data_IF_293120917401
#
_entry.id   IF_293120917401
#
_cell.length_a   1.000
_cell.length_b   1.000
_cell.length_c   1.000
_cell.angle_alpha   90.00
_cell.angle_beta   90.00
_cell.angle_gamma   90.00
#
_symmetry.space_group_name_H-M   'P 1'
#
loop_
_entity.id
_entity.type
_entity.pdbx_description
1 polymer ?
#
# COMPACT_ATOMS: atom_id res chain seq x y z
N UNK A 1 16.85 -2.79 -23.41
CA UNK A 1 18.17 -3.02 -23.37
C UNK A 1 18.96 -1.48 -23.39
N UNK A 2 18.63 -0.90 -22.26
CA UNK A 2 20.10 0.13 -21.62
C UNK A 2 20.80 -0.39 -21.30
N UNK A 3 21.67 -0.37 -21.82
CA UNK A 3 23.45 -1.44 -21.32
C UNK A 3 23.50 -1.08 -19.74
N UNK A 4 24.45 -1.74 -19.35
CA UNK A 4 25.00 -2.40 -18.02
C UNK A 4 25.76 -1.38 -18.14
N UNK A 5 25.84 0.00 -17.92
CA UNK A 5 27.19 0.66 -17.71
C UNK A 5 27.36 0.74 -16.14
N UNK A 6 28.87 -0.05 -15.88
CA UNK A 6 29.70 -0.16 -15.42
C UNK A 6 29.62 0.67 -14.18
N UNK A 7 29.09 2.06 -14.04
CA UNK A 7 28.96 3.24 -13.54
C UNK A 7 28.09 2.59 -12.56
N UNK A 8 26.70 2.12 -12.57
CA UNK A 8 25.29 2.21 -11.77
C UNK A 8 25.40 1.36 -11.02
N UNK A 9 26.11 -0.01 -11.28
CA UNK A 9 25.89 -1.17 -10.93
C UNK A 9 27.49 -0.94 -9.49
N UNK A 10 28.39 -0.35 -10.14
CA UNK A 10 29.58 0.30 -9.08
C UNK A 10 28.96 0.99 -8.02
N UNK A 11 27.68 1.79 -8.56
CA UNK A 11 27.00 3.37 -7.43
C UNK A 11 26.44 2.30 -6.52
N UNK A 12 25.40 1.41 -7.36
CA UNK A 12 24.41 0.87 -6.12
C UNK A 12 25.18 -0.27 -5.09
N UNK A 13 26.48 -0.67 -5.59
CA UNK A 13 27.87 -1.31 -4.59
C UNK A 13 28.20 -0.44 -3.67
N UNK A 14 28.95 0.89 -4.25
CA UNK A 14 29.27 1.64 -3.21
C UNK A 14 27.62 2.87 -2.21
N UNK A 15 27.00 2.26 -2.66
CA UNK A 15 25.92 2.76 -1.49
C UNK A 15 25.63 1.69 -0.83
N UNK A 16 25.50 0.37 -1.10
CA UNK A 16 25.28 -0.32 -0.40
C UNK A 16 26.29 -0.68 0.89
N UNK A 17 27.23 -0.36 0.42
CA UNK A 17 28.58 -0.41 1.71
C UNK A 17 28.44 0.50 2.49
N UNK A 18 28.08 1.56 1.82
CA UNK A 18 27.75 2.99 2.82
C UNK A 18 26.55 2.65 3.74
N UNK A 19 25.40 2.06 3.32
CA UNK A 19 24.46 1.73 4.03
C UNK A 19 24.35 0.75 5.15
N UNK A 20 25.51 -0.18 4.91
CA UNK A 20 25.59 -1.13 5.82
C UNK A 20 26.51 -0.72 6.70
N UNK A 21 27.29 0.61 6.35
CA UNK A 21 28.44 0.65 7.59
C UNK A 21 27.07 1.92 8.61
N UNK A 22 26.50 2.26 7.75
CA UNK A 22 26.14 3.61 8.51
C UNK A 22 24.68 2.61 9.74
N UNK A 23 24.19 1.66 9.06
CA UNK A 23 23.51 0.71 9.85
C UNK A 23 24.31 0.03 11.14
N UNK A 24 25.26 -0.58 10.83
CA UNK A 24 26.30 -1.13 11.59
C UNK A 24 26.62 0.12 13.08
N UNK A 25 26.81 1.39 12.10
CA UNK A 25 26.99 2.21 13.07
C UNK A 25 26.02 2.26 14.26
N UNK A 26 24.99 2.81 13.56
CA UNK A 26 23.42 3.21 14.08
C UNK A 26 23.35 1.46 15.27
N UNK A 27 23.14 0.34 14.83
CA UNK A 27 23.25 -0.53 15.43
C UNK A 27 23.97 -0.79 16.85
N UNK A 28 25.44 -0.70 16.82
CA UNK A 28 26.18 -0.53 17.83
C UNK A 28 26.24 0.51 18.80
N UNK A 29 25.28 1.88 18.39
CA UNK A 29 25.32 3.27 19.10
C UNK A 29 24.01 2.73 19.68
N UNK A 30 22.73 2.24 19.41
CA UNK A 30 21.84 2.33 20.01
C UNK A 30 21.25 0.55 20.78
N UNK A 31 22.19 -0.30 20.37
CA UNK A 31 22.00 -1.66 20.79
C UNK A 31 20.58 -2.57 20.08
N UNK A 32 20.16 -3.47 21.12
CA UNK A 32 18.98 -3.84 20.71
C UNK A 32 17.81 -2.67 21.16
N UNK A 33 17.77 -1.71 21.84
CA UNK A 33 17.24 -0.62 21.81
C UNK A 33 16.80 -0.01 20.44
N UNK A 34 17.65 -0.04 19.10
CA UNK A 34 17.73 0.42 18.39
C UNK A 34 16.04 0.06 17.05
N UNK A 35 15.75 -1.16 17.95
CA UNK A 35 14.19 -2.22 17.39
C UNK A 35 13.41 -1.49 18.34
N UNK A 36 13.20 -0.58 19.60
CA UNK A 36 12.47 -0.64 20.59
C UNK A 36 12.19 0.60 20.31
N UNK A 37 12.51 1.80 19.71
CA UNK A 37 12.36 3.20 19.26
C UNK A 37 11.08 3.65 18.82
N UNK A 38 9.89 3.85 20.12
CA UNK A 38 8.67 4.35 19.11
C UNK A 38 8.24 4.55 18.29
N UNK A 39 9.19 5.78 17.71
CA UNK A 39 9.17 6.48 17.14
C UNK A 39 9.47 6.29 15.76
N UNK A 40 10.65 5.41 15.51
CA UNK A 40 11.37 5.23 14.63
C UNK A 40 11.26 3.23 14.17
N UNK A 41 10.89 3.16 14.83
CA UNK A 41 10.65 1.60 14.95
C UNK A 41 10.23 0.93 13.33
N UNK A 42 9.29 1.16 12.73
CA UNK A 42 9.22 0.95 11.32
C UNK A 42 10.33 1.21 10.07
N UNK A 43 10.96 2.25 10.35
CA UNK A 43 12.20 3.16 9.25
C UNK A 43 13.44 2.32 10.18
N UNK A 44 13.42 1.49 10.76
CA UNK A 44 14.61 1.16 11.43
C UNK A 44 14.73 -0.10 10.99
N UNK A 45 13.51 -0.77 10.69
CA UNK A 45 12.95 -2.25 10.35
C UNK A 45 13.02 -1.86 8.80
N UNK A 46 12.78 -1.41 8.17
CA UNK A 46 12.38 -0.80 6.82
C UNK A 46 14.40 -0.75 6.52
N UNK A 47 14.81 0.51 6.90
CA UNK A 47 16.74 0.34 6.43
C UNK A 47 17.26 -0.96 6.73
N UNK A 48 17.05 -2.02 8.04
CA UNK A 48 17.50 -3.28 8.29
C UNK A 48 16.80 -4.15 6.77
N UNK A 49 15.75 -4.37 6.39
CA UNK A 49 15.49 -5.25 5.71
C UNK A 49 16.29 -4.67 4.16
N UNK A 50 15.92 -3.25 3.75
CA UNK A 50 16.42 -3.22 2.98
C UNK A 50 17.94 -3.02 2.78
N UNK A 51 18.94 -3.47 3.85
CA UNK A 51 20.12 -3.73 3.41
C UNK A 51 20.54 -5.07 3.18
N UNK A 52 19.40 -5.81 4.02
CA UNK A 52 19.79 -7.35 4.01
C UNK A 52 19.14 -7.86 2.72
N UNK A 53 17.92 -7.29 2.05
CA UNK A 53 17.67 -7.36 0.87
C UNK A 53 19.02 -7.29 -0.07
N UNK A 54 19.76 -5.89 0.21
CA UNK A 54 20.76 -5.76 -1.12
C UNK A 54 21.89 -6.42 -1.17
N UNK A 55 22.14 -7.04 0.48
CA UNK A 55 23.54 -8.29 0.58
C UNK A 55 22.73 -9.11 -0.50
N UNK A 56 21.25 -9.54 -0.14
CA UNK A 56 21.07 -11.11 -0.62
C UNK A 56 20.99 -10.55 -2.20
N UNK A 57 20.63 -9.81 -2.79
CA UNK A 57 20.39 -9.79 -4.22
C UNK A 57 22.07 -9.36 -4.68
N UNK A 58 22.88 -8.44 -4.51
CA UNK A 58 23.81 -7.83 -4.66
C UNK A 58 25.20 -8.68 -4.97
N UNK A 59 25.55 -9.40 -3.45
CA UNK A 59 26.45 -10.20 -3.29
C UNK A 59 26.29 -11.51 -3.48
N UNK A 60 24.97 -12.26 -4.04
CA UNK A 60 24.31 -13.51 -4.34
C UNK A 60 25.02 -13.51 -5.51
N UNK A 61 24.62 -13.18 -6.38
CA UNK A 61 24.80 -13.31 -7.88
C UNK A 61 26.21 -13.62 -8.35
N UNK A 62 27.15 -12.80 -7.96
CA UNK A 62 29.26 -13.01 -7.44
C UNK A 62 29.25 -14.45 -6.75
N UNK A 63 28.91 -14.38 -5.78
CA UNK A 63 29.02 -15.64 -4.96
C UNK A 63 28.75 -16.86 -5.54
N UNK A 64 27.37 -17.13 -6.06
CA UNK A 64 26.59 -18.22 -6.80
C UNK A 64 27.73 -18.69 -7.92
N UNK A 65 27.77 -17.45 -9.40
CA UNK A 65 29.12 -17.94 -9.86
C UNK A 65 30.70 -18.22 -9.50
N UNK A 66 30.70 -17.61 -8.23
CA UNK A 66 32.18 -18.21 -7.83
C UNK A 66 32.48 -19.42 -7.64
N UNK A 67 31.07 -19.73 -6.16
CA UNK A 67 31.13 -21.46 -5.90
C UNK A 67 31.09 -22.17 -7.20
N UNK A 68 30.31 -22.06 -7.94
CA UNK A 68 29.78 -22.71 -9.34
C UNK A 68 31.35 -23.07 -9.97
N UNK A 69 31.62 -22.02 -10.25
CA UNK A 69 33.03 -21.91 -11.12
C UNK A 69 34.00 -22.43 -10.18
N UNK A 70 34.37 -22.95 -9.04
CA UNK A 70 35.22 -23.25 -8.20
C UNK A 70 34.73 -24.88 -7.76
N UNK A 71 33.52 -25.37 -8.83
CA UNK A 71 32.88 -26.79 -9.22
C UNK A 71 33.03 -27.39 -10.63
N UNK A 72 33.56 -26.16 -11.19
CA UNK A 72 33.65 -26.86 -12.82
C UNK A 72 32.35 -26.98 -13.26
N UNK A 73 31.19 -26.26 -12.85
CA UNK A 73 29.76 -26.46 -13.39
C UNK A 73 29.61 -25.33 -14.14
N UNK A 74 28.59 -25.21 -15.80
CA UNK A 74 28.86 -23.85 -16.92
C UNK A 74 28.04 -22.77 -15.46
N UNK A 75 27.75 -21.50 -16.12
CA UNK A 75 27.24 -20.66 -15.56
C UNK A 75 25.74 -20.80 -16.17
N UNK A 76 24.63 -20.40 -14.76
CA UNK A 76 23.61 -20.92 -14.88
C UNK A 76 22.83 -19.25 -15.57
N UNK A 77 22.24 -19.59 -16.93
CA UNK A 77 21.23 -18.82 -17.93
C UNK A 77 20.02 -18.55 -16.90
N UNK A 78 19.18 -17.12 -16.97
CA UNK A 78 18.49 -17.36 -16.38
C UNK A 78 17.06 -17.80 -16.70
N UNK A 79 16.99 -18.68 -17.73
CA UNK A 79 16.26 -20.02 -18.45
C UNK A 79 16.10 -20.72 -17.23
N UNK A 80 17.30 -21.21 -17.13
CA UNK A 80 17.81 -22.42 -16.18
C UNK A 80 17.38 -21.88 -14.64
N UNK A 81 17.14 -21.03 -14.08
CA UNK A 81 17.01 -20.23 -12.70
C UNK A 81 14.82 -20.71 -12.56
N UNK A 82 14.69 -20.71 -13.57
CA UNK A 82 13.04 -20.86 -13.84
C UNK A 82 12.63 -22.28 -14.06
N UNK A 83 13.67 -23.24 -14.73
CA UNK A 83 13.10 -24.69 -14.42
C UNK A 83 13.84 -25.43 -13.25
N UNK A 84 14.70 -24.62 -12.74
CA UNK A 84 15.49 -25.24 -11.30
C UNK A 84 13.96 -24.92 -10.21
N UNK A 85 13.52 -23.83 -10.29
CA UNK A 85 12.68 -23.51 -8.91
C UNK A 85 11.25 -24.32 -9.12
N UNK A 86 10.79 -24.86 -10.58
CA UNK A 86 10.30 -25.61 -10.56
C UNK A 86 9.94 -27.28 -9.97
N UNK A 87 11.47 -27.50 -9.31
CA UNK A 87 11.48 -29.19 -8.85
C UNK A 87 11.25 -29.06 -7.14
N UNK A 88 10.27 -29.53 -6.87
CA UNK A 88 9.36 -29.47 -5.36
C UNK A 88 10.98 -30.34 -4.24
N UNK A 89 11.95 -29.77 -4.75
CA UNK A 89 13.23 -30.23 -3.77
C UNK A 89 13.29 -29.36 -2.94
N UNK A 90 14.66 -29.39 -1.42
CA UNK A 90 15.17 -28.07 -1.22
C UNK A 90 15.46 -27.20 -1.75
N UNK A 91 16.46 -27.12 -3.02
CA UNK A 91 16.99 -26.55 -3.62
C UNK A 91 15.88 -25.22 -4.90
N UNK A 92 15.22 -25.86 -5.04
CA UNK A 92 14.08 -25.38 -5.83
C UNK A 92 12.81 -24.25 -4.96
N UNK A 93 13.02 -24.82 -3.77
CA UNK A 93 12.65 -23.68 -3.21
C UNK A 93 13.69 -22.38 -2.03
N UNK A 94 15.01 -22.54 -2.40
CA UNK A 94 15.64 -22.01 -1.81
C UNK A 94 15.95 -20.88 -3.30
N UNK A 95 15.83 -21.60 -4.44
CA UNK A 95 15.79 -20.55 -5.73
C UNK A 95 14.82 -19.65 -5.99
N UNK A 96 13.41 -20.36 -5.35
CA UNK A 96 12.22 -19.45 -4.92
C UNK A 96 11.76 -18.32 -4.57
N UNK A 97 12.76 -18.69 -3.27
CA UNK A 97 12.83 -17.65 -2.27
C UNK A 97 13.65 -16.18 -2.37
N UNK A 98 14.90 -16.38 -3.10
CA UNK A 98 15.91 -15.99 -3.84
C UNK A 98 15.23 -15.08 -4.92
N UNK A 99 14.20 -15.36 -5.61
CA UNK A 99 13.70 -14.99 -6.84
C UNK A 99 12.47 -13.82 -6.24
N UNK A 100 11.88 -14.27 -5.27
CA UNK A 100 11.27 -13.07 -4.53
C UNK A 100 11.88 -11.98 -3.95
N UNK A 101 13.16 -12.34 -3.28
CA UNK A 101 14.25 -11.26 -2.16
C UNK A 101 14.68 -10.42 -3.79
N UNK A 102 14.80 -10.75 -4.76
CA UNK A 102 14.93 -9.50 -6.13
C UNK A 102 13.89 -8.46 -5.78
N UNK A 103 12.68 -9.00 -5.43
CA UNK A 103 11.44 -8.14 -5.19
C UNK A 103 12.05 -6.66 -4.44
N UNK A 104 12.72 -7.21 -3.30
CA UNK A 104 13.23 -6.20 -1.69
C UNK A 104 14.25 -5.12 -2.58
N UNK A 105 14.63 -5.10 -3.78
CA UNK A 105 15.11 -4.05 -4.47
C UNK A 105 14.40 -2.62 -4.63
N UNK A 106 13.36 -3.19 -5.24
CA UNK A 106 12.07 -1.67 -4.86
C UNK A 106 12.15 -1.46 -3.71
N UNK A 107 12.54 -1.94 -2.37
CA UNK A 107 12.19 -1.02 -1.28
C UNK A 107 13.35 0.08 -1.28
N UNK A 108 14.78 0.22 -1.93
CA UNK A 108 15.31 1.14 -2.26
C UNK A 108 15.08 2.62 -3.03
N UNK A 109 14.01 2.49 -3.54
CA UNK A 109 13.09 3.56 -4.21
C UNK A 109 12.17 4.26 -3.19
N UNK A 110 11.67 3.94 -1.41
CA UNK A 110 11.70 4.45 -0.44
C UNK A 110 12.54 4.77 0.11
N UNK A 111 13.90 4.66 -0.04
CA UNK A 111 14.92 5.78 0.30
C UNK A 111 14.97 6.32 -0.35
N UNK A 112 14.76 6.41 -1.56
CA UNK A 112 15.00 7.87 -2.49
C UNK A 112 14.00 8.78 -2.07
N UNK A 113 12.63 8.47 -1.96
CA UNK A 113 11.85 9.07 -1.18
C UNK A 113 12.14 10.22 -0.15
N UNK A 114 12.82 9.21 1.13
CA UNK A 114 12.74 9.79 2.03
C UNK A 114 14.11 10.72 1.71
N UNK A 115 14.95 10.33 1.32
CA UNK A 115 16.25 11.24 0.84
C UNK A 115 16.24 12.55 -0.01
N UNK A 116 14.85 12.86 -0.18
CA UNK A 116 14.62 14.28 -1.06
C UNK A 116 13.16 14.42 -0.59
N UNK A 117 13.88 16.10 0.42
CA UNK A 117 12.37 16.42 1.41
C UNK A 117 11.03 16.50 0.49
N UNK A 118 11.03 17.04 -0.29
CA UNK A 118 10.03 17.56 -1.77
C UNK A 118 9.04 16.26 -1.61
N UNK A 119 9.94 15.22 -2.12
CA UNK A 119 8.70 13.61 -2.31
C UNK A 119 8.78 12.92 -0.98
N UNK A 120 9.15 12.99 0.16
CA UNK A 120 9.24 12.43 1.43
C UNK A 120 7.68 13.42 2.14
N UNK A 121 7.45 14.66 2.08
CA UNK A 121 6.52 15.31 2.22
C UNK A 121 4.93 15.25 1.31
N UNK A 122 5.46 15.26 0.42
CA UNK A 122 4.28 14.52 -0.58
C UNK A 122 3.47 13.58 -0.40
N UNK A 123 4.40 12.29 -0.01
CA UNK A 123 4.07 10.76 -0.16
C UNK A 123 3.81 11.03 1.62
N UNK A 124 4.09 11.28 2.94
CA UNK A 124 3.26 11.46 3.70
C UNK A 124 1.93 12.27 3.96
N UNK A 125 1.92 13.76 3.00
CA UNK A 125 0.81 13.79 3.34
C UNK A 125 -0.55 12.89 2.54
N UNK A 126 -0.26 12.51 1.53
CA UNK A 126 -0.99 11.24 0.71
C UNK A 126 -1.16 10.01 1.86
N UNK A 127 0.07 9.63 2.54
CA UNK A 127 -0.49 8.54 3.50
C UNK A 127 -1.79 9.42 4.87
N UNK A 128 -1.90 10.81 5.00
CA UNK A 128 -2.15 11.68 5.70
C UNK A 128 -3.62 11.53 5.33
N UNK A 129 -3.58 11.47 4.20
CA UNK A 129 -4.93 11.60 3.19
C UNK A 129 -5.86 10.47 3.09
N UNK A 130 -5.18 9.47 3.00
CA UNK A 130 -5.26 8.01 3.12
C UNK A 130 -6.10 7.14 4.06
N UNK A 131 -5.60 8.25 5.79
CA UNK A 131 -6.27 7.56 6.88
C UNK A 131 -7.73 8.04 6.92
N UNK A 132 -8.00 9.36 6.08
CA UNK A 132 -9.80 9.72 6.27
C UNK A 132 -10.22 9.03 5.03
N UNK A 133 -9.49 8.20 4.57
CA UNK A 133 -10.36 7.33 3.43
C UNK A 133 -10.72 5.98 3.93
N UNK A 134 -10.26 5.78 4.92
CA UNK A 134 -10.58 4.06 5.22
C UNK A 134 -11.85 4.14 5.62
N UNK A 135 -13.05 4.91 6.38
CA UNK A 135 -13.73 4.83 6.79
C UNK A 135 -14.86 4.99 5.39
N UNK A 136 -14.45 5.54 4.24
CA UNK A 136 -15.12 5.43 2.82
C UNK A 136 -15.09 4.50 2.03
N UNK A 137 -14.03 3.50 2.53
CA UNK A 137 -13.86 2.40 2.46
C UNK A 137 -14.47 1.13 2.89
N UNK A 138 -15.06 1.36 3.68
CA UNK A 138 -15.43 0.51 5.12
C UNK A 138 -17.23 0.89 4.64
N UNK A 139 -17.13 1.78 4.90
CA UNK A 139 -18.96 1.82 4.47
C UNK A 139 -18.83 1.28 2.90
N UNK A 140 -18.01 1.60 1.79
CA UNK A 140 -18.12 1.20 0.48
C UNK A 140 -18.52 -0.74 1.12
N UNK A 141 -17.51 -1.28 1.66
CA UNK A 141 -17.26 -2.95 1.61
C UNK A 141 -18.52 -2.99 2.45
N UNK A 142 -19.28 -2.56 2.94
CA UNK A 142 -20.55 -2.93 3.89
C UNK A 142 -21.11 -2.48 3.30
N UNK A 143 -21.71 -1.80 2.35
CA UNK A 143 -22.69 -1.49 1.22
C UNK A 143 -22.76 -2.62 0.09
N UNK A 144 -21.26 -2.69 -0.54
CA UNK A 144 -21.09 -4.19 -1.48
C UNK A 144 -21.45 -5.50 -0.70
N UNK A 145 -21.18 -5.48 0.62
CA UNK A 145 -21.54 -6.85 1.61
C UNK A 145 -23.08 -6.95 1.57
N UNK A 146 -23.86 -5.91 1.56
CA UNK A 146 -25.45 -5.82 1.83
C UNK A 146 -26.09 -6.58 0.65
N UNK A 147 -25.07 -5.70 -0.62
CA UNK A 147 -26.01 -6.09 -1.94
C UNK A 147 -25.40 -7.62 -2.23
N UNK A 148 -23.87 -7.98 -2.03
CA UNK A 148 -23.94 -9.37 -2.45
C UNK A 148 -24.71 -10.66 -1.51
N UNK A 149 -25.03 -10.15 -0.49
CA UNK A 149 -26.19 -11.50 -0.29
C UNK A 149 -27.33 -11.58 -0.83
N UNK A 150 -27.74 -10.22 -1.12
CA UNK A 150 -28.87 -10.40 -1.95
C UNK A 150 -29.03 -10.95 -3.62
N UNK A 151 -27.39 -10.50 -4.08
CA UNK A 151 -27.30 -11.50 -4.90
C UNK A 151 -27.06 -12.62 -5.26
N UNK A 152 -25.85 -13.29 -3.82
CA UNK A 152 -26.25 -14.75 -3.88
C UNK A 152 -27.48 -15.71 -3.44
N UNK A 153 -28.26 -15.09 -2.80
CA UNK A 153 -29.53 -15.34 -1.99
C UNK A 153 -30.28 -15.42 -3.38
N UNK A 154 -30.87 -14.21 -3.93
CA UNK A 154 -31.88 -14.52 -4.67
C UNK A 154 -31.50 -14.79 -6.25
N UNK A 155 -30.40 -14.42 -6.44
CA UNK A 155 -29.23 -15.07 -8.10
C UNK A 155 -28.83 -16.38 -8.28
N UNK A 156 -27.69 -16.83 -6.67
CA UNK A 156 -27.15 -17.76 -6.99
C UNK A 156 -27.68 -18.91 -5.86
N UNK A 157 -28.50 -18.78 -5.37
CA UNK A 157 -29.37 -19.86 -4.46
C UNK A 157 -30.68 -20.62 -5.36
N UNK A 158 -31.35 -19.27 -6.66
CA UNK A 158 -32.30 -19.31 -7.38
C UNK A 158 -33.52 -19.19 -7.32
N UNK A 159 -33.70 -18.54 -5.66
CA UNK A 159 -34.82 -17.68 -5.22
C UNK A 159 -36.10 -17.15 -6.04
N UNK A 160 -35.42 -15.98 -7.69
CA UNK A 160 -35.78 -15.56 -8.26
C UNK A 160 -36.16 -16.82 -9.16
N UNK A 161 -35.61 -17.89 -9.47
CA UNK A 161 -35.84 -18.74 -10.57
C UNK A 161 -37.05 -20.08 -10.32
N UNK A 162 -37.27 -19.91 -8.89
CA UNK A 162 -37.99 -20.80 -8.41
C UNK A 162 -37.79 -22.33 -8.16
N UNK A 163 -36.35 -22.64 -9.28
CA UNK A 163 -35.97 -23.79 -9.32
C UNK A 163 -34.41 -23.56 -8.77
N UNK A 164 -33.63 -24.33 -8.99
CA UNK A 164 -32.03 -24.57 -9.08
C UNK A 164 -31.76 -23.64 -10.26
N UNK A 165 -30.95 -22.05 -9.75
CA UNK A 165 -30.18 -21.33 -11.30
C UNK A 165 -29.53 -21.95 -12.08
N UNK A 166 -29.61 -21.60 -13.40
CA UNK A 166 -28.92 -22.34 -14.67
C UNK A 166 -27.20 -22.10 -14.04
N UNK A 167 -26.74 -23.06 -14.63
CA UNK A 167 -25.51 -23.50 -13.71
C UNK A 167 -24.38 -22.53 -14.24
N UNK A 168 -24.53 -21.08 -15.15
CA UNK A 168 -23.74 -20.40 -15.69
C UNK A 168 -23.88 -19.30 -14.77
N UNK A 169 -25.45 -18.57 -14.39
CA UNK A 169 -25.35 -17.79 -13.30
C UNK A 169 -25.21 -18.18 -12.19
N UNK A 170 -25.18 -19.08 -11.76
CA UNK A 170 -24.65 -19.96 -10.50
C UNK A 170 -23.00 -19.04 -10.12
N UNK A 171 -22.69 -19.78 -11.72
CA UNK A 171 -20.89 -19.25 -10.94
C UNK A 171 -20.78 -17.94 -10.50
N UNK A 172 -21.90 -16.80 -11.17
CA UNK A 172 -21.11 -15.92 -10.96
C UNK A 172 -21.29 -15.08 -9.82
N UNK A 173 -22.64 -15.88 -8.82
CA UNK A 173 -22.45 -15.59 -7.44
C UNK A 173 -22.09 -16.74 -6.53
N UNK A 174 -21.00 -17.11 -6.50
CA UNK A 174 -20.84 -18.91 -5.78
C UNK A 174 -20.19 -18.49 -4.29
N UNK A 175 -20.41 -17.03 -4.05
CA UNK A 175 -19.92 -16.83 -2.44
C UNK A 175 -20.12 -15.61 -2.21
N UNK A 176 -20.27 -14.82 -1.26
CA UNK A 176 -20.30 -13.34 -0.99
C UNK A 176 -19.15 -12.76 -0.98
N UNK A 177 -17.54 -13.32 -1.09
CA UNK A 177 -16.67 -12.45 -1.18
C UNK A 177 -16.62 -12.50 -3.04
N UNK A 178 -17.02 -12.90 -3.71
CA UNK A 178 -16.72 -13.69 -5.14
C UNK A 178 -17.97 -12.57 -5.66
N UNK A 179 -18.92 -12.69 -5.17
CA UNK A 179 -20.37 -11.64 -5.55
C UNK A 179 -19.84 -10.00 -5.20
N UNK A 180 -19.20 -9.77 -3.97
CA UNK A 180 -18.83 -8.38 -3.87
C UNK A 180 -17.74 -8.09 -4.60
N UNK A 181 -16.48 -8.59 -5.17
CA UNK A 181 -15.79 -8.57 -6.09
C UNK A 181 -16.42 -8.11 -7.66
N UNK A 182 -17.75 -9.17 -7.96
CA UNK A 182 -18.60 -8.84 -9.00
C UNK A 182 -19.04 -7.70 -9.07
N UNK A 183 -19.65 -7.41 -7.88
CA UNK A 183 -20.57 -6.08 -7.92
C UNK A 183 -19.58 -4.70 -7.90
N UNK A 184 -18.20 -5.20 -7.15
CA UNK A 184 -17.29 -3.60 -7.26
C UNK A 184 -16.88 -3.82 -8.54
N UNK A 185 -16.71 -4.50 -9.76
CA UNK A 185 -16.50 -4.32 -11.07
C UNK A 185 -17.57 -3.66 -11.46
N UNK A 186 -19.01 -3.96 -11.88
CA UNK A 186 -20.53 -3.26 -11.84
C UNK A 186 -20.40 -1.92 -11.35
N UNK A 187 -19.95 -1.42 -9.93
CA UNK A 187 -19.26 -0.50 -9.76
C UNK A 187 -18.91 0.27 -10.25
N UNK A 188 -18.09 -0.02 -11.16
CA UNK A 188 -16.86 0.70 -11.73
C UNK A 188 -16.96 0.55 -13.28
N UNK A 189 -18.35 0.31 -13.57
CA UNK A 189 -19.12 0.35 -15.30
C UNK A 189 -17.89 -0.96 -16.08
N UNK A 190 -17.25 -2.48 -14.99
CA UNK A 190 -17.00 -3.44 -15.81
C UNK A 190 -18.51 -4.67 -15.56
N UNK A 191 -19.47 -4.67 -16.44
CA UNK A 191 -20.56 -5.86 -16.75
C UNK A 191 -20.16 -6.90 -17.55
N UNK A 192 -18.57 -7.82 -17.92
CA UNK A 192 -18.04 -8.66 -18.47
C UNK A 192 -19.09 -9.88 -17.60
N UNK A 193 -18.78 -10.00 -16.22
CA UNK A 193 -19.38 -11.67 -16.37
C UNK A 193 -20.34 -11.93 -15.37
N UNK A 194 -21.51 -10.44 -15.88
CA UNK A 194 -22.90 -10.63 -15.92
C UNK A 194 -24.08 -10.37 -17.35
N UNK A 195 -23.04 -10.70 -18.38
CA UNK A 195 -23.36 -11.24 -19.44
C UNK A 195 -24.19 -12.47 -19.69
N UNK A 196 -23.92 -13.54 -18.86
CA UNK A 196 -24.99 -14.80 -18.80
C UNK A 196 -26.00 -14.52 -18.16
N UNK A 197 -26.16 -13.79 -17.09
CA UNK A 197 -27.29 -13.27 -16.43
C UNK A 197 -28.07 -12.46 -17.30
N UNK A 198 -27.82 -11.17 -18.12
CA UNK A 198 -28.22 -10.95 -19.07
C UNK A 198 -29.27 -11.46 -20.03
N UNK A 199 -28.45 -12.65 -20.47
CA UNK A 199 -29.41 -13.50 -21.60
C UNK A 199 -30.42 -14.20 -20.64
N UNK A 200 -30.56 -14.81 -19.45
CA UNK A 200 -31.52 -15.28 -18.92
C UNK A 200 -32.67 -14.14 -18.48
N UNK A 201 -32.47 -13.23 -17.99
CA UNK A 201 -33.34 -12.23 -17.39
C UNK A 201 -32.79 -10.81 -17.97
N UNK A 202 -33.01 -10.43 -19.11
CA UNK A 202 -32.72 -8.89 -19.45
C UNK A 202 -33.57 -7.61 -18.61
N UNK A 203 -34.09 -7.97 -17.49
CA UNK A 203 -34.77 -6.66 -16.26
C UNK A 203 -33.56 -6.97 -15.43
N UNK A 204 -32.58 -7.85 -15.39
CA UNK A 204 -31.80 -7.86 -14.26
C UNK A 204 -30.13 -6.48 -15.04
N UNK A 205 -30.25 -5.92 -16.36
CA UNK A 205 -29.23 -5.05 -17.04
C UNK A 205 -30.39 -3.96 -16.17
N UNK A 206 -31.47 -3.05 -15.89
CA UNK A 206 -31.94 -2.10 -15.53
C UNK A 206 -31.60 -2.14 -13.83
N UNK A 207 -31.53 -3.31 -13.35
CA UNK A 207 -31.26 -3.66 -12.33
C UNK A 207 -29.99 -3.39 -11.71
N UNK A 208 -28.92 -3.81 -12.45
CA UNK A 208 -27.23 -3.39 -12.39
C UNK A 208 -27.04 -1.98 -12.81
N UNK A 209 -28.30 -1.52 -13.69
CA UNK A 209 -27.60 0.05 -13.84
C UNK A 209 -28.04 0.81 -13.04
N UNK A 210 -29.09 0.82 -12.27
CA UNK A 210 -29.92 1.33 -11.31
C UNK A 210 -28.86 0.96 -9.64
N UNK A 211 -28.20 -0.17 -9.25
CA UNK A 211 -27.65 -0.52 -8.54
C UNK A 211 -26.22 0.45 -9.17
N UNK A 212 -25.51 0.60 -9.94
CA UNK A 212 -24.32 1.63 -10.33
C UNK A 212 -24.61 3.18 -10.14
N UNK A 213 -25.60 3.24 -10.51
CA UNK A 213 -25.90 4.82 -10.48
C UNK A 213 -26.08 5.06 -8.73
N UNK A 214 -27.14 4.47 -8.11
CA UNK A 214 -26.89 4.54 -6.47
C UNK A 214 -25.88 4.05 -5.84
N UNK A 215 -24.89 3.15 -5.69
CA UNK A 215 -23.82 2.83 -5.82
C UNK A 215 -22.47 4.27 -5.57
N UNK A 216 -22.59 4.78 -6.90
CA UNK A 216 -21.77 5.50 -7.14
C UNK A 216 -21.61 6.83 -7.05
N UNK A 217 -23.18 7.37 -6.81
CA UNK A 217 -23.83 8.50 -6.14
C UNK A 217 -23.77 8.75 -4.62
N UNK A 218 -23.66 7.43 -4.29
CA UNK A 218 -23.46 7.00 -2.48
C UNK A 218 -22.11 7.33 -1.98
N UNK A 219 -21.50 6.80 -2.89
CA UNK A 219 -19.80 6.39 -2.51
C UNK A 219 -19.33 8.44 -2.64
N UNK A 220 -19.62 9.00 -4.03
CA UNK A 220 -19.66 10.52 -4.17
C UNK A 220 -20.20 11.53 -3.04
N UNK A 221 -21.00 11.20 -2.68
CA UNK A 221 -22.04 11.82 -1.26
C UNK A 221 -21.13 11.34 0.08
N UNK A 222 -20.84 9.99 0.27
CA UNK A 222 -20.27 9.38 1.22
C UNK A 222 -18.92 10.01 1.45
N UNK A 223 -17.89 10.36 0.53
CA UNK A 223 -16.98 10.85 0.36
C UNK A 223 -16.98 12.53 0.44
N UNK A 224 -17.28 12.87 -0.22
CA UNK A 224 -17.86 14.52 0.24
C UNK A 224 -18.24 14.78 1.23
N UNK A 225 -18.84 13.75 2.52
CA UNK A 225 -19.25 13.99 3.34
C UNK A 225 -17.87 14.34 4.34
N UNK A 226 -17.30 12.76 3.93
CA UNK A 226 -15.85 12.50 4.99
C UNK A 226 -14.86 13.79 4.65
N UNK A 227 -14.71 14.18 3.37
CA UNK A 227 -13.80 15.24 2.74
C UNK A 227 -14.18 16.56 3.99
N UNK A 228 -15.51 17.03 3.81
CA UNK A 228 -16.29 18.10 3.79
C UNK A 228 -15.47 18.05 5.44
N UNK A 229 -16.15 17.16 6.43
CA UNK A 229 -16.00 16.79 7.84
C UNK A 229 -14.37 16.98 8.26
N UNK A 230 -13.37 16.17 7.28
CA UNK A 230 -12.10 16.28 7.74
C UNK A 230 -11.51 18.07 6.90
N UNK A 231 -11.97 18.34 6.22
CA UNK A 231 -11.69 20.02 5.84
C UNK A 231 -12.32 20.76 6.96
N UNK A 232 -13.58 20.69 7.42
CA UNK A 232 -14.05 21.39 8.34
C UNK A 232 -12.69 21.65 9.74
N UNK A 233 -12.51 20.06 10.09
CA UNK A 233 -11.58 19.89 11.57
C UNK A 233 -10.46 20.86 11.47
N UNK A 234 -9.72 20.19 9.83
CA UNK A 234 -8.42 21.01 9.51
C UNK A 234 -9.04 22.79 9.80
N UNK A 235 -9.84 23.23 9.52
CA UNK A 235 -10.19 24.81 9.49
C UNK A 235 -9.97 25.62 11.33
N UNK A 236 -11.09 24.22 11.85
CA UNK A 236 -11.21 24.53 13.15
C UNK A 236 -9.74 24.30 13.88
N UNK A 237 -9.08 23.52 13.62
CA UNK A 237 -7.82 23.15 14.54
C UNK A 237 -6.52 24.13 14.19
N UNK A 238 -6.91 25.05 13.09
CA UNK A 238 -6.07 25.82 12.71
C UNK A 238 -6.75 27.69 12.89
N UNK A 239 -7.79 27.61 13.11
CA UNK A 239 -8.53 28.66 13.57
C UNK A 239 -7.87 28.67 15.24
N UNK A 240 -8.33 27.35 15.64
CA UNK A 240 -7.74 27.57 17.54
C UNK A 240 -6.42 27.76 17.38
N UNK A 241 -5.42 27.31 16.75
CA UNK A 241 -4.07 27.65 16.52
C UNK A 241 -3.57 29.16 16.40
N UNK A 242 -4.38 30.08 15.24
CA UNK A 242 -4.12 31.42 14.92
C UNK A 242 -4.63 31.99 16.49
N UNK A 243 -6.09 31.53 17.09
CA UNK A 243 -6.34 32.20 18.35
C UNK A 243 -5.24 32.04 19.35
N UNK A 244 -4.61 30.81 19.75
CA UNK A 244 -3.89 30.82 20.78
C UNK A 244 -2.81 31.55 20.66
N UNK A 245 -2.02 31.87 19.27
CA UNK A 245 -0.60 32.99 18.96
C UNK A 245 -1.28 34.11 19.21
N UNK A 246 -2.56 34.62 18.67
CA UNK A 246 -2.60 35.64 19.52
C UNK A 246 -2.87 36.11 20.67
N UNK A 247 -3.40 35.32 21.20
CA UNK A 247 -3.55 35.43 22.85
C UNK A 247 -1.77 35.29 23.59
N UNK A 248 -1.10 34.59 23.53
CA UNK A 248 -0.07 34.55 23.60
C UNK A 248 0.58 35.48 23.23
N UNK A 249 0.76 36.54 22.19
CA UNK A 249 1.48 37.98 21.76
C UNK A 249 0.32 38.83 22.74
N UNK A 250 -0.39 38.60 22.65
CA UNK A 250 -1.52 39.97 24.13
C UNK A 250 -0.90 39.49 25.29
N UNK A 251 -0.49 38.14 25.84
CA UNK A 251 -0.19 37.75 27.06
C UNK A 251 1.22 38.61 27.28
N UNK A 252 2.10 38.14 26.19
CA UNK A 252 3.96 38.30 26.23
C UNK A 252 3.88 40.39 25.96
N UNK A 253 3.07 40.61 25.18
CA UNK A 253 3.05 42.78 25.27
C UNK A 253 2.20 43.36 26.69
N UNK A 254 1.32 42.61 27.14
CA UNK A 254 0.52 42.54 28.79
C UNK A 254 1.71 43.17 29.72
N UNK A 255 2.77 41.90 29.33
CA UNK A 255 3.79 41.38 30.45
C UNK A 255 4.87 42.60 29.91
N UNK A 256 5.13 42.80 28.97
CA UNK A 256 5.92 43.96 28.88
C UNK A 256 5.54 45.25 29.04
N UNK A 257 4.51 46.13 29.03
CA UNK A 257 3.96 47.07 29.47
C UNK A 257 4.13 47.40 30.82
N UNK A 258 4.15 45.84 31.97
CA UNK A 258 3.62 46.11 33.07
C UNK A 258 5.35 46.31 33.56
N UNK A 259 6.03 45.17 33.01
CA UNK A 259 7.88 45.73 33.44
C UNK A 259 7.71 46.95 32.73
N UNK A 260 7.76 47.64 32.23
CA UNK A 260 8.04 49.24 32.03
C UNK A 260 7.77 50.29 32.96
N UNK A 261 6.14 49.60 33.54
CA UNK A 261 5.34 50.58 34.40
C UNK A 261 6.39 50.46 35.42
N UNK A 262 6.90 49.01 35.80
CA UNK A 262 7.16 49.04 37.41
C UNK A 262 9.34 49.24 37.26
N UNK A 263 9.62 49.83 36.24
CA UNK A 263 10.91 50.08 36.39
C UNK A 263 10.78 52.07 35.98
N UNK A 264 9.64 52.72 35.86
CA UNK A 264 9.70 54.17 36.22
C UNK A 264 8.86 54.67 36.80
N UNK A 265 8.57 53.56 38.32
CA UNK A 265 8.51 54.09 39.42
C UNK A 265 9.60 53.66 40.38
#
# INVERSE_FOLDING_TARGET
DMGDIPCWSLLDEIFLVIYLFELVARLNYWGCRFFCKAGDFLWNWLDFLIVLGGIINQWLEPAVMVYRHCRGQPPIAHEDMIALGKHDNQMGKVMMMLRLARLLRILRLVRLIRRIPPLYMLVLGIVQAMQGMVWVMVLTALFLYIWAIFGVVLIGHGLVFGEAAPTEVAKIFPSVPEAMYVLFKVMNGDMGDLEPLFEVMPITKLFCVAFMVISTWAILSILTAVVSENMINATEKHRAEIEQSTEAEKMDRSRAKLTEIFLTM
#
